data_IF_464354179448
#
_entry.id   IF_464354179448
#
_cell.length_a   1.000
_cell.length_b   1.000
_cell.length_c   1.000
_cell.angle_alpha   90.00
_cell.angle_beta   90.00
_cell.angle_gamma   90.00
#
_symmetry.space_group_name_H-M   'P 1'
#
loop_
_entity.id
_entity.type
_entity.pdbx_description
1 polymer ?
#
# COMPACT_ATOMS: atom_id res chain seq x y z
N UNK A 1 5.17 -25.67 -44.28
CA UNK A 1 5.70 -26.78 -43.79
C UNK A 1 7.70 -25.87 -43.30
N UNK A 2 8.25 -26.37 -44.29
CA UNK A 2 9.91 -26.23 -44.88
C UNK A 2 10.10 -24.99 -44.37
N UNK A 3 9.16 -23.51 -44.51
CA UNK A 3 9.96 -22.38 -44.15
C UNK A 3 10.18 -22.27 -42.80
N UNK A 4 9.74 -22.62 -41.91
CA UNK A 4 9.87 -22.47 -40.65
C UNK A 4 10.85 -22.88 -39.71
N UNK A 5 11.36 -23.91 -39.97
CA UNK A 5 12.75 -24.86 -39.38
C UNK A 5 13.74 -23.86 -40.03
N UNK A 6 13.88 -23.26 -41.24
CA UNK A 6 14.96 -22.01 -41.77
C UNK A 6 15.08 -21.08 -40.51
N UNK A 7 13.97 -20.10 -40.21
CA UNK A 7 14.25 -19.26 -39.83
C UNK A 7 14.99 -19.54 -38.11
N UNK A 8 14.44 -20.20 -37.33
CA UNK A 8 14.99 -20.42 -36.29
C UNK A 8 16.29 -20.64 -36.06
N UNK A 9 16.99 -21.75 -37.35
CA UNK A 9 18.38 -21.99 -37.27
C UNK A 9 19.25 -20.74 -37.93
N UNK A 10 18.57 -19.50 -38.73
CA UNK A 10 18.93 -18.70 -39.16
C UNK A 10 19.23 -17.69 -37.49
N UNK A 11 17.98 -17.71 -36.95
CA UNK A 11 17.98 -16.97 -35.53
C UNK A 11 18.79 -16.95 -34.37
N UNK A 12 18.92 -18.79 -34.54
CA UNK A 12 19.88 -19.16 -33.36
C UNK A 12 21.63 -18.66 -34.02
N UNK A 13 21.46 -18.88 -35.09
CA UNK A 13 22.98 -18.64 -35.26
C UNK A 13 23.28 -17.11 -35.48
N UNK A 14 22.27 -16.16 -35.51
CA UNK A 14 22.57 -14.61 -35.57
C UNK A 14 22.79 -14.41 -34.06
N UNK A 15 22.29 -15.11 -33.12
CA UNK A 15 22.76 -15.15 -31.37
C UNK A 15 23.71 -15.22 -31.06
N UNK A 16 24.39 -16.98 -31.84
CA UNK A 16 25.54 -17.61 -31.24
C UNK A 16 26.34 -17.29 -31.79
N UNK A 17 26.55 -16.60 -32.77
CA UNK A 17 28.10 -15.74 -33.83
C UNK A 17 28.65 -14.68 -33.62
N UNK A 18 27.40 -13.97 -32.72
CA UNK A 18 27.72 -12.34 -31.98
C UNK A 18 27.59 -12.12 -30.78
N UNK A 19 27.92 -12.43 -29.62
CA UNK A 19 27.14 -13.54 -28.76
C UNK A 19 28.06 -11.82 -27.67
N UNK A 20 28.75 -10.85 -27.81
CA UNK A 20 29.28 -9.77 -27.31
C UNK A 20 28.00 -9.30 -27.14
N UNK A 21 27.24 -8.74 -28.10
CA UNK A 21 26.52 -7.51 -28.31
C UNK A 21 24.86 -7.98 -28.25
N UNK A 22 24.76 -9.35 -28.51
CA UNK A 22 23.43 -9.63 -28.58
C UNK A 22 23.62 -10.11 -26.65
N UNK A 23 24.65 -10.28 -25.88
CA UNK A 23 24.55 -10.35 -24.15
C UNK A 23 24.49 -8.77 -23.83
N UNK A 24 24.85 -7.74 -24.15
CA UNK A 24 25.17 -6.71 -23.41
C UNK A 24 23.45 -6.21 -23.75
N UNK A 25 23.00 -6.41 -25.02
CA UNK A 25 21.27 -5.99 -24.96
C UNK A 25 20.37 -6.77 -23.87
N UNK A 26 20.71 -8.12 -23.72
CA UNK A 26 20.28 -9.05 -22.97
C UNK A 26 20.84 -8.79 -21.06
N UNK A 27 21.78 -7.95 -20.85
CA UNK A 27 22.17 -7.80 -19.41
C UNK A 27 21.73 -6.52 -19.71
N UNK A 28 21.07 -5.14 -20.20
CA UNK A 28 20.45 -4.07 -20.81
C UNK A 28 19.08 -4.58 -19.70
N UNK A 29 18.40 -5.39 -20.74
CA UNK A 29 16.82 -5.98 -20.65
C UNK A 29 17.02 -6.59 -19.27
N UNK A 30 17.81 -7.53 -18.72
CA UNK A 30 17.83 -8.20 -17.37
C UNK A 30 18.12 -6.73 -16.29
N UNK A 31 18.73 -5.72 -16.58
CA UNK A 31 19.02 -4.93 -15.59
C UNK A 31 17.74 -4.36 -15.38
N UNK A 32 17.15 -3.77 -16.42
CA UNK A 32 15.48 -2.94 -16.78
C UNK A 32 14.78 -3.49 -15.69
N UNK A 33 14.40 -4.89 -16.41
CA UNK A 33 13.60 -5.92 -15.82
C UNK A 33 13.68 -6.50 -14.20
N UNK A 34 15.09 -6.53 -13.86
CA UNK A 34 15.36 -7.08 -13.00
C UNK A 34 14.97 -5.57 -11.41
N UNK A 35 15.34 -4.76 -11.63
CA UNK A 35 15.54 -3.23 -11.05
C UNK A 35 13.80 -3.01 -11.07
N UNK A 36 13.02 -3.23 -12.39
CA UNK A 36 11.88 -2.60 -12.13
C UNK A 36 11.04 -3.65 -11.37
N UNK A 37 11.42 -5.13 -11.13
CA UNK A 37 10.59 -6.08 -10.46
C UNK A 37 10.77 -5.73 -8.92
N UNK A 38 12.05 -5.76 -8.45
CA UNK A 38 12.90 -5.51 -7.22
C UNK A 38 12.12 -4.29 -6.89
N UNK A 39 11.71 -3.29 -7.18
CA UNK A 39 11.25 -1.89 -6.88
C UNK A 39 9.85 -2.46 -6.68
N UNK A 40 8.95 -2.90 -7.54
CA UNK A 40 7.25 -2.65 -8.05
C UNK A 40 7.48 -4.01 -6.63
N UNK A 41 7.53 -4.87 -6.26
CA UNK A 41 7.52 -6.08 -5.45
C UNK A 41 8.14 -5.46 -3.98
N UNK A 42 9.24 -4.69 -3.82
CA UNK A 42 9.49 -4.07 -2.55
C UNK A 42 8.00 -2.85 -2.08
N UNK A 43 7.66 -1.97 -3.20
CA UNK A 43 6.77 -1.45 -3.37
C UNK A 43 5.39 -2.11 -2.46
N UNK A 44 4.75 -3.11 -3.50
CA UNK A 44 3.70 -4.12 -3.19
C UNK A 44 4.01 -4.47 -1.48
N UNK A 45 5.08 -5.04 -1.42
CA UNK A 45 5.17 -5.34 -0.25
C UNK A 45 5.19 -4.25 0.90
N UNK A 46 5.66 -3.13 1.22
CA UNK A 46 5.58 -1.52 1.97
C UNK A 46 3.94 -1.70 1.74
N UNK A 47 3.32 -1.56 0.66
CA UNK A 47 1.83 -0.65 0.58
C UNK A 47 1.10 -1.94 1.57
N UNK A 48 1.12 -3.58 1.24
CA UNK A 48 0.48 -4.17 2.09
C UNK A 48 0.77 -4.07 3.71
N UNK A 49 2.17 -4.33 3.97
CA UNK A 49 2.82 -3.97 5.64
C UNK A 49 1.93 -2.66 6.32
N UNK A 50 2.22 -1.32 5.21
CA UNK A 50 1.83 -0.03 5.56
C UNK A 50 0.12 0.05 5.94
N UNK A 51 -0.72 -0.84 4.88
CA UNK A 51 -1.82 -0.67 5.18
C UNK A 51 -2.66 -2.04 6.29
N UNK A 52 -1.69 -3.20 6.63
CA UNK A 52 -1.89 -3.72 7.21
C UNK A 52 -1.37 -2.92 9.38
N UNK A 53 -0.31 -2.44 9.23
CA UNK A 53 -0.55 -1.49 10.52
C UNK A 53 -1.52 -0.31 10.68
N UNK A 54 -2.08 0.22 9.34
CA UNK A 54 -2.72 1.32 9.62
C UNK A 54 -4.41 0.72 9.79
N UNK A 55 -4.46 -0.13 9.66
CA UNK A 55 -5.53 -1.12 9.68
C UNK A 55 -5.30 -1.17 11.58
N UNK A 56 -4.13 -1.49 11.84
CA UNK A 56 -4.22 -1.93 13.44
C UNK A 56 -4.43 -0.21 14.47
N UNK A 57 -4.65 0.39 13.30
CA UNK A 57 -3.95 1.84 14.49
C UNK A 57 -5.75 2.52 14.79
N UNK A 58 -6.93 1.45 15.13
CA UNK A 58 -8.09 1.88 15.69
C UNK A 58 -9.19 2.76 15.10
N UNK A 59 -9.98 3.46 15.01
CA UNK A 59 -11.05 3.89 14.34
C UNK A 59 -10.33 4.81 13.30
N UNK A 60 -11.39 4.84 12.01
CA UNK A 60 -10.93 5.53 11.05
C UNK A 60 -12.41 6.27 10.23
N UNK A 61 -13.71 5.94 10.78
CA UNK A 61 -14.73 6.80 10.95
C UNK A 61 -14.86 7.15 12.72
N UNK A 62 -15.57 8.26 12.64
CA UNK A 62 -16.33 8.62 13.82
C UNK A 62 -17.81 9.16 13.03
N UNK A 63 -18.63 8.75 14.18
CA UNK A 63 -19.98 9.26 13.98
C UNK A 63 -20.80 9.93 15.23
N UNK A 64 -20.93 11.14 15.23
CA UNK A 64 -21.00 11.69 16.42
C UNK A 64 -22.86 12.65 15.98
N UNK A 65 -23.49 13.23 17.39
CA UNK A 65 -24.79 13.79 17.39
C UNK A 65 -24.56 15.25 16.87
N UNK A 66 -25.10 15.88 15.79
CA UNK A 66 -25.34 17.13 16.13
C UNK A 66 -24.91 18.20 17.14
N UNK A 67 -24.04 18.75 17.50
CA UNK A 67 -23.66 19.65 18.20
C UNK A 67 -24.82 20.78 18.42
N UNK A 68 -26.46 20.83 19.01
CA UNK A 68 -27.20 21.80 18.66
C UNK A 68 -27.67 21.72 20.31
N UNK A 69 -26.60 22.70 21.27
CA UNK A 69 -27.20 22.68 22.64
C UNK A 69 -26.33 21.22 23.57
N UNK A 70 -24.98 21.57 23.99
CA UNK A 70 -24.62 21.18 25.01
C UNK A 70 -24.46 19.28 24.56
N UNK A 71 -23.58 18.11 24.77
CA UNK A 71 -23.63 17.01 24.76
C UNK A 71 -25.18 16.07 24.26
N UNK A 72 -25.17 16.33 22.50
CA UNK A 72 -26.21 15.41 23.16
C UNK A 72 -26.05 13.92 22.42
N UNK A 73 -26.67 13.06 23.33
CA UNK A 73 -26.42 12.11 23.15
C UNK A 73 -27.11 11.16 21.51
N UNK A 74 -26.59 9.75 21.52
CA UNK A 74 -26.56 8.84 20.55
C UNK A 74 -28.33 8.74 20.54
N UNK A 75 -29.14 8.33 19.98
CA UNK A 75 -30.03 7.31 20.10
C UNK A 75 -29.39 5.99 20.48
N UNK A 76 -30.58 5.64 21.16
CA UNK A 76 -30.25 3.91 21.73
C UNK A 76 -30.17 3.08 20.73
N UNK A 77 -30.12 3.45 19.72
CA UNK A 77 -29.92 2.36 19.05
C UNK A 77 -29.16 2.47 17.61
N UNK A 78 -28.52 3.35 17.88
CA UNK A 78 -27.37 3.53 17.25
C UNK A 78 -26.15 2.69 17.04
N UNK A 79 -25.46 2.77 17.34
CA UNK A 79 -24.53 1.28 17.69
C UNK A 79 -25.30 0.03 16.93
N UNK A 80 -26.33 -0.26 16.86
CA UNK A 80 -26.88 -1.54 16.39
C UNK A 80 -26.78 -0.75 14.78
N UNK A 81 -27.16 -0.27 14.10
CA UNK A 81 -27.55 1.26 13.19
C UNK A 81 -26.02 1.04 12.62
N UNK A 82 -24.74 1.87 13.32
CA UNK A 82 -23.71 1.86 12.49
C UNK A 82 -23.24 0.37 12.62
N UNK A 83 -23.37 -0.32 13.32
CA UNK A 83 -22.60 -2.16 12.91
C UNK A 83 -22.96 -2.63 11.79
N UNK A 84 -24.84 -2.70 11.67
CA UNK A 84 -25.30 -3.46 10.26
C UNK A 84 -24.82 -2.49 8.94
N UNK A 85 -24.91 -0.90 8.95
CA UNK A 85 -24.15 0.06 7.85
C UNK A 85 -23.00 -0.12 7.37
N UNK A 86 -21.98 -0.14 8.54
CA UNK A 86 -20.43 -0.70 8.24
C UNK A 86 -20.34 -1.76 8.13
N UNK A 87 -20.88 -2.75 7.84
CA UNK A 87 -20.51 -4.32 7.23
C UNK A 87 -20.12 -5.18 8.74
N UNK A 88 -20.12 -6.06 8.30
CA UNK A 88 -20.24 -7.78 9.41
C UNK A 88 -18.69 -7.44 9.78
N UNK A 89 -17.80 -7.37 8.73
CA UNK A 89 -15.75 -7.26 9.17
C UNK A 89 -15.69 -5.59 9.68
N UNK A 90 -16.71 -4.77 10.25
CA UNK A 90 -16.39 -3.13 10.87
C UNK A 90 -16.72 -3.63 12.47
N UNK A 91 -15.08 -3.34 13.10
CA UNK A 91 -14.95 -3.50 14.59
C UNK A 91 -15.99 -1.72 14.80
N UNK A 92 -17.19 -1.37 16.04
CA UNK A 92 -17.30 -0.61 16.65
C UNK A 92 -18.07 -0.53 18.08
N UNK A 93 -17.56 0.45 18.54
CA UNK A 93 -17.76 0.65 20.03
C UNK A 93 -18.04 2.39 20.20
N UNK A 94 -19.21 2.41 21.27
CA UNK A 94 -19.60 3.82 21.99
C UNK A 94 -18.89 4.46 22.61
N UNK A 95 -18.83 5.61 23.14
CA UNK A 95 -18.44 6.48 24.04
C UNK A 95 -19.13 7.42 24.47
N UNK A 96 -19.22 7.41 25.65
CA UNK A 96 -19.44 8.89 26.82
C UNK A 96 -18.10 9.39 27.23
N UNK A 97 -18.37 10.36 27.66
CA UNK A 97 -16.83 11.27 28.15
C UNK A 97 -17.54 12.22 29.05
N UNK A 98 -17.17 12.85 29.86
CA UNK A 98 -17.21 13.59 31.17
C UNK A 98 -15.74 14.18 31.99
N UNK A 99 -15.67 15.18 32.24
CA UNK A 99 -15.00 15.66 32.92
C UNK A 99 -14.78 15.58 34.50
N UNK A 100 -14.02 14.81 35.20
CA UNK A 100 -14.17 14.62 36.62
C UNK A 100 -12.99 14.83 37.41
N UNK A 101 -13.03 15.16 38.74
CA UNK A 101 -12.19 15.58 39.23
C UNK A 101 -11.38 14.03 40.34
N UNK A 102 -9.88 14.26 40.23
CA UNK A 102 -9.37 13.06 41.12
C UNK A 102 -9.55 13.28 42.70
N UNK A 103 -8.91 12.32 43.63
CA UNK A 103 -8.94 13.16 44.71
C UNK A 103 -7.49 13.63 45.16
N UNK A 104 -6.65 14.24 44.07
CA UNK A 104 -5.70 14.87 44.39
C UNK A 104 -6.16 16.40 43.73
N UNK A 105 -7.57 16.44 43.65
CA UNK A 105 -8.57 17.65 42.78
C UNK A 105 -7.92 18.32 40.94
N UNK A 106 -7.14 16.82 40.94
CA UNK A 106 -7.12 17.36 39.14
C UNK A 106 -8.10 16.78 38.30
N UNK A 107 -8.27 17.73 37.09
CA UNK A 107 -9.11 17.57 36.13
C UNK A 107 -8.57 16.15 35.49
N UNK A 108 -9.60 15.23 35.05
CA UNK A 108 -9.39 13.97 34.11
C UNK A 108 -10.58 13.95 33.12
N UNK A 109 -10.42 13.45 31.98
CA UNK A 109 -11.19 12.71 31.41
C UNK A 109 -11.88 11.66 31.64
N UNK A 110 -12.80 11.46 31.61
CA UNK A 110 -13.22 9.89 31.74
C UNK A 110 -14.10 9.49 30.81
N UNK A 111 -14.01 8.18 30.84
CA UNK A 111 -14.95 7.50 29.01
C UNK A 111 -15.39 6.43 29.59
N UNK A 112 -16.83 6.30 29.35
CA UNK A 112 -17.83 5.18 28.96
C UNK A 112 -17.52 4.47 27.79
N UNK A 113 -17.49 3.36 28.26
CA UNK A 113 -17.20 2.09 27.20
C UNK A 113 -17.88 1.06 27.28
N UNK A 114 -17.81 0.34 26.22
CA UNK A 114 -17.81 -1.38 26.35
C UNK A 114 -16.39 -2.23 26.19
N UNK A 115 -15.66 -2.43 26.68
CA UNK A 115 -14.52 -2.86 27.14
C UNK A 115 -14.09 -4.28 25.93
N UNK A 116 -15.19 -4.71 25.94
CA UNK A 116 -15.36 -6.19 24.76
C UNK A 116 -15.31 -5.19 23.22
N UNK A 117 -15.71 -4.45 22.92
CA UNK A 117 -15.89 -3.66 21.77
C UNK A 117 -15.11 -2.50 21.43
N UNK A 118 -13.86 -2.15 22.35
CA UNK A 118 -13.04 -1.55 22.39
C UNK A 118 -11.63 -2.09 22.02
N UNK A 119 -11.95 -3.75 22.84
CA UNK A 119 -10.78 -4.22 22.80
C UNK A 119 -10.84 -4.63 21.34
N UNK A 120 -11.69 -4.90 20.36
CA UNK A 120 -11.79 -5.12 19.33
C UNK A 120 -11.48 -4.15 18.09
N UNK A 121 -11.91 -2.98 18.71
CA UNK A 121 -11.88 -1.81 17.51
C UNK A 121 -10.36 -1.29 17.87
N UNK A 122 -9.76 -1.41 19.13
CA UNK A 122 -8.67 -0.99 19.26
C UNK A 122 -7.19 -2.36 19.62
N UNK A 123 -7.53 -3.15 18.47
CA UNK A 123 -6.54 -4.09 19.64
C UNK A 123 -4.95 -4.00 19.64
N UNK A 124 -4.70 -2.31 19.18
CA UNK A 124 -3.40 -2.33 19.08
C UNK A 124 -2.87 -1.80 20.73
N UNK A 125 -3.74 -1.46 21.23
CA UNK A 125 -4.07 -1.12 23.08
C UNK A 125 -2.75 -1.80 23.74
N UNK A 126 -2.43 -1.60 24.07
CA UNK A 126 -0.91 -1.80 24.79
C UNK A 126 -1.90 -2.24 26.68
N UNK A 127 -2.39 -2.87 27.07
CA UNK A 127 -2.81 -3.31 28.34
C UNK A 127 -2.59 -4.22 28.89
N UNK A 128 -2.14 -4.03 30.32
CA UNK A 128 -1.58 -5.03 31.07
C UNK A 128 -2.64 -5.86 31.89
N UNK A 129 -3.76 -5.20 32.05
CA UNK A 129 -5.26 -5.98 31.88
C UNK A 129 -6.43 -5.86 31.97
N UNK A 130 -7.34 -5.92 31.07
CA UNK A 130 -8.68 -5.24 31.21
C UNK A 130 -9.07 -5.81 32.08
N UNK A 131 -10.27 -4.99 32.24
CA UNK A 131 -11.48 -4.91 32.89
C UNK A 131 -12.41 -6.09 33.06
N UNK A 132 -12.75 -7.14 33.88
CA UNK A 132 -13.97 -7.89 33.51
C UNK A 132 -15.20 -7.10 33.05
N UNK A 133 -15.90 -7.85 32.46
CA UNK A 133 -17.11 -7.41 31.66
C UNK A 133 -18.15 -7.34 33.31
N UNK A 134 -18.09 -8.34 34.10
CA UNK A 134 -19.40 -8.30 35.31
C UNK A 134 -18.54 -7.56 36.64
N UNK A 135 -17.69 -6.69 36.31
CA UNK A 135 -16.67 -5.81 37.79
C UNK A 135 -17.18 -4.30 37.65
N UNK A 136 -18.59 -3.52 37.17
CA UNK A 136 -19.09 -3.04 36.99
C UNK A 136 -18.11 -1.65 37.98
N UNK A 137 -17.23 -2.19 39.07
CA UNK A 137 -16.28 -1.05 39.66
C UNK A 137 -15.22 -1.01 39.23
N UNK A 138 -14.62 -1.87 38.28
CA UNK A 138 -13.31 -1.90 37.72
C UNK A 138 -13.30 -0.36 36.23
N UNK A 139 -11.90 -0.13 36.51
CA UNK A 139 -11.47 0.99 35.67
C UNK A 139 -10.13 0.64 35.37
N UNK A 140 -9.99 0.73 34.06
CA UNK A 140 -8.98 1.13 33.09
C UNK A 140 -7.92 2.45 33.36
N UNK A 141 -6.85 2.30 33.58
CA UNK A 141 -6.50 3.91 33.84
C UNK A 141 -4.86 3.35 32.77
N UNK A 142 -5.22 5.30 32.05
CA UNK A 142 -4.27 5.32 31.23
C UNK A 142 -2.67 6.08 31.90
N UNK A 143 -1.70 5.40 31.00
CA UNK A 143 -0.65 5.97 31.49
C UNK A 143 -0.34 7.36 32.27
N UNK A 144 -0.61 8.06 31.58
CA UNK A 144 -0.81 9.85 32.51
C UNK A 144 -1.89 9.77 33.28
N UNK A 145 -2.79 9.56 33.40
CA UNK A 145 -4.11 10.04 34.19
C UNK A 145 -3.56 9.04 35.49
N UNK A 146 -2.84 8.10 35.36
CA UNK A 146 -2.56 7.36 36.55
C UNK A 146 -1.53 7.79 37.53
N UNK A 147 -0.89 8.90 37.02
CA UNK A 147 0.15 9.78 37.82
C UNK A 147 -0.93 10.86 38.88
N UNK A 148 -2.14 11.27 38.38
CA UNK A 148 -3.35 12.01 39.46
C UNK A 148 -3.83 11.32 40.21
N UNK A 149 -3.67 10.05 40.28
CA UNK A 149 -4.16 9.18 41.48
C UNK A 149 -3.35 8.88 42.40
N UNK A 150 -4.05 9.19 43.75
CA UNK A 150 -3.32 8.79 45.01
C UNK A 150 -3.04 6.83 45.83
N UNK A 151 -4.11 6.50 45.02
CA UNK A 151 -4.25 4.91 44.93
C UNK A 151 -5.00 3.71 43.85
N UNK A 152 -4.06 3.63 43.17
CA UNK A 152 -4.57 2.90 42.03
C UNK A 152 -5.75 1.44 41.96
N UNK A 153 -5.59 1.22 43.65
CA UNK A 153 -6.55 0.18 44.24
C UNK A 153 -8.02 0.94 44.66
N UNK A 154 -7.36 1.97 44.84
CA UNK A 154 -9.56 2.74 45.53
C UNK A 154 -9.41 4.37 44.44
N UNK A 155 -9.25 3.90 43.30
CA UNK A 155 -9.66 5.10 42.88
C UNK A 155 -10.61 6.32 42.63
N UNK A 156 -10.64 7.14 43.38
CA UNK A 156 -11.68 8.14 43.90
C UNK A 156 -12.09 9.40 42.76
N UNK A 157 -13.18 9.39 41.96
CA UNK A 157 -13.25 10.24 41.22
C UNK A 157 -14.49 11.19 41.94
N UNK A 158 -14.64 12.54 41.67
CA UNK A 158 -15.83 13.58 41.56
C UNK A 158 -16.37 13.76 40.46
N UNK A 159 -17.70 14.03 40.05
CA UNK A 159 -18.30 14.45 39.10
C UNK A 159 -19.43 15.02 40.04
N UNK A 160 -19.72 16.31 39.53
CA UNK A 160 -20.52 17.18 40.30
C UNK A 160 -21.41 17.12 41.55
N UNK A 161 -20.34 17.22 42.29
CA UNK A 161 -19.92 16.44 43.90
C UNK A 161 -20.71 15.08 43.83
N UNK A 162 -21.01 14.33 43.45
CA UNK A 162 -20.98 12.85 43.66
C UNK A 162 -19.74 12.06 43.57
N UNK A 163 -19.12 11.09 44.42
CA UNK A 163 -17.89 10.36 44.72
C UNK A 163 -18.01 9.31 44.13
N UNK A 164 -16.92 8.71 43.24
CA UNK A 164 -17.34 7.72 43.02
C UNK A 164 -15.88 6.76 43.11
N UNK A 165 -16.32 5.58 44.07
CA UNK A 165 -14.68 4.58 44.44
C UNK A 165 -14.91 3.51 43.28
N UNK A 166 -13.34 3.45 42.67
CA UNK A 166 -13.19 2.01 41.77
C UNK A 166 -11.90 1.31 41.97
N UNK A 167 -11.93 0.43 41.63
CA UNK A 167 -10.70 0.02 41.51
C UNK A 167 -9.61 -0.03 39.93
N UNK A 168 -8.91 0.16 40.01
CA UNK A 168 -8.34 0.17 38.60
C UNK A 168 -8.00 -1.32 38.85
N UNK A 169 -8.08 -1.66 37.46
CA UNK A 169 -7.95 -3.19 36.68
C UNK A 169 -6.66 -3.36 36.20
N UNK A 170 -6.00 -1.92 35.39
CA UNK A 170 -5.16 -2.07 34.50
C UNK A 170 -4.88 -0.97 33.83
N UNK A 171 -4.03 -0.87 33.12
CA UNK A 171 -3.06 0.58 33.11
C UNK A 171 -2.89 0.33 31.37
N UNK A 172 -3.39 1.37 30.39
CA UNK A 172 -3.32 1.50 29.15
C UNK A 172 -2.10 2.36 28.87
N UNK A 173 -1.73 1.80 27.93
CA UNK A 173 -0.62 2.64 27.01
C UNK A 173 -0.50 2.55 25.87
N UNK A 174 -0.83 3.98 25.08
CA UNK A 174 -0.93 4.10 23.59
C UNK A 174 0.21 4.79 23.00
N UNK A 175 0.76 6.00 24.06
CA UNK A 175 1.40 6.98 23.65
C UNK A 175 0.59 8.39 23.36
N UNK A 176 -0.57 8.24 22.85
CA UNK A 176 -1.46 8.99 22.42
C UNK A 176 -2.44 10.03 23.27
N UNK A 177 -3.41 10.37 23.10
CA UNK A 177 -4.29 10.96 24.03
C UNK A 177 -5.32 10.75 24.88
N UNK A 178 -5.41 9.10 24.73
CA UNK A 178 -6.12 7.99 25.28
C UNK A 178 -5.43 7.63 26.71
N UNK A 179 -4.08 7.90 27.06
CA UNK A 179 -2.78 7.86 27.95
C UNK A 179 -3.31 9.04 29.08
N UNK A 180 -4.76 9.72 29.00
CA UNK A 180 -5.04 10.58 29.89
C UNK A 180 -6.14 10.80 30.39
N UNK A 181 -6.84 9.22 30.02
CA UNK A 181 -8.47 9.11 29.79
C UNK A 181 -8.59 8.11 31.05
N UNK A 182 -9.55 7.67 31.91
CA UNK A 182 -9.88 6.85 32.86
C UNK A 182 -11.20 6.04 32.10
N UNK A 183 -10.75 5.07 32.43
CA UNK A 183 -11.77 4.41 31.31
C UNK A 183 -12.74 3.56 32.22
N UNK A 184 -14.32 3.50 31.68
CA UNK A 184 -15.40 3.12 33.05
C UNK A 184 -16.10 2.18 32.24
N UNK A 185 -16.76 1.31 32.31
CA UNK A 185 -17.47 0.22 32.06
C UNK A 185 -18.90 0.91 31.51
N UNK A 186 -19.69 0.99 30.45
CA UNK A 186 -20.64 2.19 30.11
C UNK A 186 -22.10 2.13 31.07
N UNK A 187 -22.36 0.98 31.74
CA UNK A 187 -23.47 1.01 32.62
C UNK A 187 -22.74 2.04 33.79
N UNK A 188 -21.85 1.89 34.26
CA UNK A 188 -21.43 2.35 35.47
C UNK A 188 -21.31 3.51 34.65
N UNK A 189 -20.48 3.95 34.24
CA UNK A 189 -20.24 5.85 33.82
C UNK A 189 -22.20 6.42 33.40
N UNK A 190 -22.75 5.65 33.11
CA UNK A 190 -23.90 6.52 32.60
C UNK A 190 -24.87 6.87 34.20
N UNK A 191 -25.14 5.69 35.17
CA UNK A 191 -25.57 5.80 36.28
C UNK A 191 -24.96 6.52 37.26
N UNK A 192 -23.84 6.72 36.89
CA UNK A 192 -22.30 8.03 37.82
C UNK A 192 -22.91 9.15 37.15
N UNK A 193 -22.70 9.69 36.09
CA UNK A 193 -22.78 10.87 35.54
C UNK A 193 -24.27 11.09 34.73
N UNK A 194 -25.21 10.17 34.54
CA UNK A 194 -26.39 10.77 33.63
C UNK A 194 -25.87 10.73 32.24
N UNK A 195 -25.02 10.87 31.98
CA UNK A 195 -24.40 10.98 30.66
C UNK A 195 -24.60 9.86 29.71
N UNK A 196 -25.12 10.00 28.70
CA UNK A 196 -25.49 9.12 27.53
C UNK A 196 -23.97 9.11 26.37
N UNK A 197 -23.99 7.62 25.69
CA UNK A 197 -23.05 7.75 24.76
C UNK A 197 -23.28 9.16 23.37
N UNK A 198 -22.12 10.06 23.35
CA UNK A 198 -22.22 10.70 22.43
C UNK A 198 -20.73 10.43 20.86
N UNK A 199 -20.61 9.88 21.06
CA UNK A 199 -19.21 9.44 20.17
C UNK A 199 -19.83 7.98 19.97
N UNK A 200 -19.37 7.28 18.55
CA UNK A 200 -19.44 5.83 17.72
C UNK A 200 -18.13 6.13 17.17
N UNK A 201 -17.15 5.53 17.57
CA UNK A 201 -16.28 5.26 16.84
C UNK A 201 -15.65 3.96 15.74
N UNK A 202 -16.09 3.80 14.63
CA UNK A 202 -15.84 2.99 13.68
C UNK A 202 -14.75 2.53 12.57
N UNK A 203 -13.75 1.15 13.08
CA UNK A 203 -13.04 0.62 12.01
C UNK A 203 -13.85 -0.27 10.85
N UNK A 204 -13.59 0.58 9.94
CA UNK A 204 -13.73 -0.21 8.38
C UNK A 204 -13.11 -0.93 8.16
N UNK A 205 -12.61 -2.24 7.37
CA UNK A 205 -11.54 -2.42 7.09
C UNK A 205 -11.48 -2.32 5.45
N UNK A 206 -9.95 -2.34 5.05
CA UNK A 206 -9.67 -2.34 3.64
C UNK A 206 -9.15 -0.48 3.51
N UNK A 207 -9.17 -0.67 1.89
CA UNK A 207 -8.90 0.94 1.60
C UNK A 207 -9.36 2.18 1.84
N UNK A 208 -9.01 3.85 1.18
CA UNK A 208 -10.13 4.65 1.39
C UNK A 208 -11.52 4.20 0.90
N UNK A 209 -11.48 3.52 -0.41
CA UNK A 209 -12.79 3.43 -1.21
C UNK A 209 -13.64 2.71 -0.53
N UNK A 210 -13.43 1.93 0.64
CA UNK A 210 -13.93 0.90 1.20
C UNK A 210 -14.73 1.69 2.50
N UNK A 211 -13.66 2.71 2.91
CA UNK A 211 -13.93 4.28 3.95
C UNK A 211 -14.84 4.40 3.52
N UNK A 212 -15.05 5.12 2.38
CA UNK A 212 -15.66 6.40 1.70
C UNK A 212 -16.86 5.67 1.82
N UNK A 213 -16.92 4.50 1.22
CA UNK A 213 -18.72 3.71 0.76
C UNK A 213 -19.04 3.35 1.90
N UNK A 214 -18.46 3.01 3.04
CA UNK A 214 -19.17 2.86 4.28
C UNK A 214 -19.54 4.21 4.87
N UNK A 215 -18.96 5.03 4.83
CA UNK A 215 -19.27 6.29 5.37
C UNK A 215 -21.04 6.60 4.23
N UNK A 216 -20.86 6.46 3.13
CA UNK A 216 -22.05 6.87 2.76
C UNK A 216 -23.18 6.29 3.18
N UNK A 217 -22.97 4.93 3.27
CA UNK A 217 -23.96 4.14 3.82
C UNK A 217 -24.33 4.37 5.10
N UNK A 218 -23.29 5.03 6.24
CA UNK A 218 -23.80 5.29 7.61
C UNK A 218 -24.44 7.27 7.37
N UNK A 219 -24.35 7.32 6.86
CA UNK A 219 -25.00 9.19 6.78
C UNK A 219 -26.01 8.85 5.83
N UNK A 220 -26.96 7.42 5.09
CA UNK A 220 -27.80 7.50 4.77
C UNK A 220 -28.85 6.80 6.18
N UNK A 221 -27.90 5.90 6.79
CA UNK A 221 -29.00 5.03 7.98
C UNK A 221 -28.98 5.87 9.13
N UNK A 222 -28.26 6.60 9.17
CA UNK A 222 -28.76 7.71 10.47
C UNK A 222 -28.77 8.98 9.87
N UNK A 223 -29.48 9.59 9.95
CA UNK A 223 -30.08 11.08 9.16
C UNK A 223 -29.71 11.88 10.47
N UNK A 224 -29.22 13.01 10.13
CA UNK A 224 -29.16 14.12 11.65
C UNK A 224 -28.09 13.49 12.08
N UNK A 225 -27.12 12.87 12.26
CA UNK A 225 -25.65 11.94 12.95
C UNK A 225 -24.80 13.16 11.62
N UNK A 226 -23.76 13.41 12.29
CA UNK A 226 -22.45 13.64 11.69
C UNK A 226 -21.56 12.99 11.79
N UNK A 227 -21.21 12.14 10.34
CA UNK A 227 -20.62 10.91 10.25
C UNK A 227 -18.97 11.55 9.45
N UNK A 228 -17.90 11.52 9.88
CA UNK A 228 -16.66 12.00 9.67
C UNK A 228 -15.47 11.03 9.65
N UNK A 229 -14.73 11.08 8.55
CA UNK A 229 -13.40 10.50 8.83
C UNK A 229 -12.64 10.54 9.85
N UNK A 230 -11.71 10.78 10.39
CA UNK A 230 -10.80 10.40 11.67
C UNK A 230 -9.53 10.76 10.51
N UNK A 231 -9.67 12.18 10.51
CA UNK A 231 -8.63 12.92 9.76
C UNK A 231 -7.44 12.77 9.64
N UNK A 232 -6.64 12.41 11.31
CA UNK A 232 -5.15 12.63 11.01
C UNK A 232 -4.88 11.55 10.52
N UNK A 233 -5.73 10.44 10.37
CA UNK A 233 -5.54 8.94 9.58
C UNK A 233 -5.33 8.79 8.25
N UNK A 234 -6.33 9.37 7.81
CA UNK A 234 -6.74 9.50 6.14
C UNK A 234 -6.14 10.30 5.21
N UNK A 235 -5.96 11.38 5.55
CA UNK A 235 -5.07 12.18 4.83
C UNK A 235 -3.62 12.57 4.82
N UNK A 236 -2.77 11.58 6.17
CA UNK A 236 -1.45 11.44 6.24
C UNK A 236 -1.17 9.92 5.69
N UNK A 237 -2.13 9.24 5.91
CA UNK A 237 -1.32 8.33 4.68
C UNK A 237 -1.48 8.30 3.33
N UNK A 238 -3.04 8.89 2.72
CA UNK A 238 -3.03 9.13 1.33
C UNK A 238 -2.16 10.17 0.68
N UNK A 239 -1.81 11.03 1.40
CA UNK A 239 -0.48 11.87 0.72
C UNK A 239 0.97 11.46 0.76
N UNK A 240 1.06 10.45 1.55
CA UNK A 240 2.67 9.76 1.63
C UNK A 240 2.37 8.55 1.10
N UNK A 241 1.91 7.88 0.57
CA UNK A 241 1.25 6.51 -0.13
C UNK A 241 1.38 7.01 -1.78
N UNK A 242 0.43 8.52 -2.01
CA UNK A 242 0.68 8.85 -3.33
C UNK A 242 2.05 9.24 -4.20
N UNK A 243 2.89 10.07 -3.03
CA UNK A 243 3.74 10.70 -3.34
C UNK A 243 5.03 9.26 -3.15
N UNK A 244 4.77 8.70 -2.32
CA UNK A 244 5.83 6.94 -2.72
C UNK A 244 5.52 6.34 -4.15
N UNK A 245 4.02 6.35 -4.60
CA UNK A 245 3.40 6.02 -5.95
C UNK A 245 4.56 6.71 -6.97
N UNK A 246 4.17 8.17 -6.81
CA UNK A 246 4.69 8.80 -7.99
C UNK A 246 6.27 8.82 -8.08
N UNK A 247 7.38 8.70 -6.89
CA UNK A 247 8.39 8.64 -6.64
C UNK A 247 8.50 6.94 -7.53
N UNK A 248 8.15 5.88 -7.06
CA UNK A 248 8.67 4.75 -7.66
C UNK A 248 8.24 4.86 -8.79
N UNK A 249 7.34 5.07 -9.74
CA UNK A 249 6.68 5.10 -10.89
C UNK A 249 7.73 5.78 -11.65
N UNK A 250 8.26 7.08 -10.92
CA UNK A 250 9.45 8.02 -11.72
C UNK A 250 10.50 7.26 -12.06
N UNK A 251 10.73 6.96 -11.29
CA UNK A 251 12.36 6.12 -10.57
C UNK A 251 12.31 4.59 -11.66
N UNK A 252 11.54 3.56 -11.83
CA UNK A 252 10.93 2.78 -12.97
C UNK A 252 10.81 3.26 -14.08
N UNK A 253 10.27 4.39 -15.10
CA UNK A 253 10.28 5.40 -15.87
C UNK A 253 11.86 5.81 -16.34
N UNK A 254 12.51 6.45 -15.11
CA UNK A 254 13.65 6.91 -15.86
C UNK A 254 14.16 5.42 -15.83
N UNK A 255 14.52 4.61 -15.23
CA UNK A 255 15.70 3.29 -15.41
C UNK A 255 14.66 3.14 -17.12
N UNK A 256 13.84 2.60 -17.07
CA UNK A 256 13.35 2.46 -18.46
C UNK A 256 13.63 3.46 -19.70
N UNK A 257 13.60 4.42 -19.80
CA UNK A 257 14.38 5.69 -20.48
C UNK A 257 15.46 4.95 -20.85
N UNK A 258 16.35 5.00 -19.60
CA UNK A 258 18.08 4.91 -19.85
C UNK A 258 18.24 3.40 -20.48
N UNK A 259 17.60 2.42 -20.11
CA UNK A 259 17.69 0.73 -20.76
C UNK A 259 16.60 1.19 -22.27
N UNK A 260 16.17 1.92 -22.56
CA UNK A 260 15.82 2.21 -23.88
C UNK A 260 16.83 2.72 -25.17
N UNK A 261 17.20 4.04 -24.11
CA UNK A 261 18.42 4.31 -25.28
C UNK A 261 19.57 3.47 -25.30
N UNK A 262 19.77 2.83 -24.15
CA UNK A 262 21.08 1.39 -24.41
C UNK A 262 21.03 0.67 -25.38
N UNK A 263 19.76 0.10 -25.71
CA UNK A 263 19.05 -1.26 -25.98
C UNK A 263 19.44 -0.91 -27.66
N UNK A 264 18.52 0.79 -27.89
CA UNK A 264 18.31 1.52 -29.29
C UNK A 264 20.21 1.78 -29.66
N UNK A 265 21.21 1.99 -28.96
CA UNK A 265 21.93 2.49 -29.72
C UNK A 265 22.82 0.72 -29.69
N UNK A 266 22.68 -0.30 -29.03
CA UNK A 266 23.11 -1.51 -29.30
C UNK A 266 22.57 -2.34 -30.56
N UNK A 267 21.40 -2.26 -30.56
CA UNK A 267 20.53 -2.47 -31.86
C UNK A 267 21.11 -1.55 -33.29
N UNK A 268 21.06 -0.31 -33.15
CA UNK A 268 21.58 0.78 -33.98
C UNK A 268 23.14 0.33 -34.42
N UNK A 269 24.05 -0.30 -33.32
CA UNK A 269 25.34 -0.86 -34.03
C UNK A 269 25.18 -1.92 -34.70
N UNK A 270 24.22 -2.98 -34.28
CA UNK A 270 24.14 -3.76 -35.04
C UNK A 270 23.46 -4.28 -36.54
N UNK A 271 22.93 -3.05 -36.56
CA UNK A 271 22.09 -2.90 -38.41
C UNK A 271 23.74 -2.14 -38.86
N UNK A 272 23.91 -1.07 -38.57
CA UNK A 272 25.13 -0.68 -38.72
C UNK A 272 26.24 -1.36 -39.57
N UNK A 273 26.55 -2.59 -38.76
CA UNK A 273 27.59 -3.51 -39.23
C UNK A 273 27.00 -4.73 -40.18
N UNK A 274 25.96 -4.83 -39.78
CA UNK A 274 24.78 -5.59 -41.40
C UNK A 274 24.19 -5.18 -42.16
N UNK A 275 24.93 -3.85 -42.53
CA UNK A 275 24.23 -3.05 -43.62
C UNK A 275 24.68 -3.09 -45.18
N UNK A 276 25.78 -3.98 -45.26
CA UNK A 276 25.91 -4.96 -46.69
C UNK A 276 25.49 -6.21 -46.66
N UNK A 277 25.13 -7.05 -45.67
CA UNK A 277 24.19 -8.26 -45.69
C UNK A 277 23.06 -8.05 -46.31
N UNK A 278 22.28 -6.90 -45.56
CA UNK A 278 20.82 -5.92 -45.71
C UNK A 278 20.83 -5.81 -47.68
N UNK A 279 21.66 -5.01 -47.94
CA UNK A 279 21.66 -4.35 -49.21
C UNK A 279 21.51 -6.08 -50.13
N UNK A 280 22.59 -6.84 -49.62
CA UNK A 280 22.85 -7.94 -50.28
C UNK A 280 21.30 -8.64 -50.74
N UNK A 281 20.90 -8.98 -49.53
CA UNK A 281 19.29 -9.19 -49.51
C UNK A 281 18.29 -9.00 -50.15
N UNK A 282 18.48 -7.47 -49.96
CA UNK A 282 17.41 -6.56 -51.05
C UNK A 282 17.48 -6.52 -52.40
N UNK A 283 18.77 -6.52 -53.11
CA UNK A 283 19.12 -6.75 -54.51
C UNK A 283 18.79 -8.49 -54.80
N UNK A 284 18.78 -9.72 -53.88
CA UNK A 284 18.50 -10.62 -54.11
C UNK A 284 16.67 -10.67 -53.74
N UNK A 285 15.79 -9.66 -54.07
CA UNK A 285 14.51 -9.35 -53.55
C UNK A 285 13.91 -9.57 -52.50
N UNK A 286 14.87 -9.65 -51.55
CA UNK A 286 13.87 -9.77 -49.87
C UNK A 286 13.10 -8.47 -49.35
N UNK A 287 11.94 -8.47 -49.21
CA UNK A 287 11.41 -7.87 -48.33
C UNK A 287 11.79 -6.91 -47.62
N UNK A 288 11.37 -6.05 -47.29
CA UNK A 288 12.14 -5.09 -46.03
C UNK A 288 11.29 -5.16 -44.96
N UNK A 289 9.84 -5.90 -45.28
CA UNK A 289 9.56 -6.19 -43.94
C UNK A 289 9.79 -7.74 -43.53
N UNK A 290 10.01 -8.30 -43.88
CA UNK A 290 10.75 -9.71 -43.39
C UNK A 290 11.61 -9.24 -42.68
N UNK A 291 12.93 -8.67 -43.27
CA UNK A 291 14.11 -7.96 -42.40
C UNK A 291 13.42 -7.04 -41.29
N UNK A 292 12.83 -6.29 -40.98
CA UNK A 292 12.04 -6.07 -39.84
C UNK A 292 11.76 -6.39 -39.01
N UNK A 293 10.96 -7.89 -39.22
CA UNK A 293 10.23 -8.48 -38.65
C UNK A 293 11.11 -9.77 -38.42
N UNK A 294 12.44 -9.95 -37.99
CA UNK A 294 13.58 -10.99 -38.17
C UNK A 294 13.92 -9.34 -36.82
N UNK A 295 14.72 -8.07 -36.93
CA UNK A 295 14.79 -7.59 -35.92
C UNK A 295 13.95 -7.56 -34.51
N UNK A 296 12.53 -7.45 -35.01
CA UNK A 296 11.86 -7.24 -33.85
C UNK A 296 11.34 -8.08 -33.10
N UNK A 297 11.77 -9.45 -34.23
CA UNK A 297 11.68 -11.05 -33.40
C UNK A 297 12.74 -11.12 -32.48
N UNK A 298 14.10 -10.74 -33.18
CA UNK A 298 15.35 -10.78 -32.50
C UNK A 298 15.56 -9.94 -30.65
N UNK A 299 15.05 -8.40 -31.13
CA UNK A 299 14.79 -7.61 -29.97
C UNK A 299 13.91 -8.20 -28.94
N UNK A 300 12.30 -9.12 -29.10
CA UNK A 300 11.61 -9.85 -28.72
C UNK A 300 11.75 -10.95 -27.81
N UNK A 301 12.50 -11.83 -28.59
CA UNK A 301 13.06 -12.91 -27.74
C UNK A 301 14.40 -12.52 -26.78
N UNK A 302 14.95 -11.23 -26.65
CA UNK A 302 15.75 -11.12 -26.10
C UNK A 302 15.91 -10.15 -24.62
N UNK A 303 14.35 -9.42 -25.09
CA UNK A 303 13.22 -9.27 -24.04
C UNK A 303 12.09 -9.95 -23.38
N UNK A 304 12.15 -10.81 -23.67
CA UNK A 304 11.22 -12.12 -23.01
C UNK A 304 12.73 -13.14 -22.02
N UNK A 305 14.08 -12.83 -22.71
CA UNK A 305 15.05 -13.97 -22.12
C UNK A 305 15.44 -12.78 -20.76
N UNK A 306 15.05 -11.65 -21.30
CA UNK A 306 15.63 -10.40 -20.24
C UNK A 306 14.47 -10.30 -18.48
N UNK A 307 13.69 -10.65 -19.22
CA UNK A 307 12.28 -10.47 -18.34
C UNK A 307 12.40 -11.49 -17.28
N UNK A 308 12.40 -12.73 -17.84
CA UNK A 308 12.83 -13.97 -17.16
C UNK A 308 14.11 -14.11 -15.96
N UNK A 309 14.77 -13.79 -16.75
CA UNK A 309 16.44 -13.65 -15.69
C UNK A 309 16.37 -12.60 -14.85
N UNK A 310 15.47 -11.29 -15.68
CA UNK A 310 15.68 -10.11 -14.43
C UNK A 310 14.62 -10.43 -13.46
N UNK A 311 13.63 -10.65 -13.84
CA UNK A 311 12.54 -11.17 -12.92
C UNK A 311 13.06 -12.25 -11.80
N UNK A 312 13.89 -13.32 -12.31
CA UNK A 312 14.57 -13.96 -10.77
C UNK A 312 15.16 -13.38 -9.58
N UNK A 313 16.36 -12.63 -10.55
CA UNK A 313 17.18 -11.81 -9.94
C UNK A 313 16.67 -10.61 -9.17
N UNK A 314 15.80 -9.78 -9.84
CA UNK A 314 14.75 -8.72 -8.86
C UNK A 314 13.96 -9.23 -7.64
N UNK A 315 13.37 -10.51 -7.76
CA UNK A 315 12.97 -10.75 -6.74
C UNK A 315 13.65 -11.28 -5.68
N UNK A 316 15.50 -12.08 -6.67
CA UNK A 316 16.07 -12.21 -4.96
C UNK A 316 16.85 -11.14 -4.57
N UNK A 317 16.89 -9.91 -5.16
CA UNK A 317 17.09 -8.68 -4.84
C UNK A 317 16.24 -7.88 -3.90
N UNK A 318 14.83 -8.07 -4.10
CA UNK A 318 13.74 -7.99 -3.18
C UNK A 318 13.71 -8.70 -1.83
N UNK A 319 13.87 -9.65 -2.39
CA UNK A 319 14.01 -10.72 -1.25
C UNK A 319 15.25 -10.16 0.30
N UNK A 320 16.23 -10.25 -0.27
CA UNK A 320 17.51 -9.82 0.04
C UNK A 320 17.51 -8.42 0.94
N UNK A 321 16.76 -7.07 0.91
CA UNK A 321 16.78 -5.94 0.34
C UNK A 321 15.51 -5.73 1.97
N UNK A 322 14.52 -6.98 1.92
CA UNK A 322 13.32 -7.14 2.40
C UNK A 322 13.66 -7.59 3.91
N UNK A 323 14.58 -9.19 4.02
CA UNK A 323 15.52 -9.11 5.05
C UNK A 323 16.33 -8.49 5.86
N UNK A 324 17.36 -7.63 5.35
CA UNK A 324 18.36 -7.11 5.55
C UNK A 324 17.72 -5.81 6.33
N UNK A 325 16.59 -5.24 5.71
CA UNK A 325 15.92 -4.10 6.54
C UNK A 325 14.73 -4.57 7.27
N UNK A 326 13.89 -5.07 6.96
CA UNK A 326 12.79 -5.58 7.64
C UNK A 326 12.37 -6.51 8.65
N UNK A 327 13.14 -7.50 8.37
CA UNK A 327 13.61 -9.28 8.77
C UNK A 327 12.36 -9.53 9.03
N UNK A 328 11.58 -9.57 7.06
CA UNK A 328 10.90 -10.23 6.86
C UNK A 328 10.91 -10.79 5.27
N UNK A 329 10.79 -11.99 5.40
CA UNK A 329 10.81 -12.32 3.68
C UNK A 329 9.71 -11.96 2.58
N UNK A 330 10.29 -11.36 2.03
CA UNK A 330 9.31 -10.67 0.57
C UNK A 330 9.11 -11.62 -0.08
N UNK A 331 8.23 -11.93 -0.86
CA UNK A 331 7.98 -13.53 -1.78
C UNK A 331 7.38 -12.99 -2.66
N UNK A 332 8.11 -13.55 -4.23
CA UNK A 332 7.85 -13.36 -5.43
C UNK A 332 6.68 -12.86 -5.85
N UNK A 333 5.97 -11.45 -6.30
CA UNK A 333 5.01 -11.22 -6.76
C UNK A 333 4.63 -11.49 -8.26
N UNK A 334 3.83 -12.71 -8.59
CA UNK A 334 3.35 -12.65 -9.72
C UNK A 334 2.71 -11.81 -10.66
N UNK A 335 1.83 -11.05 -10.27
CA UNK A 335 1.01 -9.81 -10.29
C UNK A 335 1.88 -8.47 -10.84
N UNK A 336 3.31 -8.76 -10.66
CA UNK A 336 4.46 -7.52 -10.93
C UNK A 336 4.86 -8.02 -12.29
N UNK A 337 4.93 -9.29 -12.37
CA UNK A 337 5.28 -9.84 -14.08
C UNK A 337 4.48 -9.49 -15.18
N UNK A 338 3.42 -9.56 -15.32
CA UNK A 338 2.63 -8.55 -16.62
C UNK A 338 2.98 -6.99 -17.08
N UNK A 339 3.77 -6.47 -15.88
CA UNK A 339 3.79 -5.13 -16.09
C UNK A 339 5.12 -4.68 -16.75
N UNK A 340 5.99 -5.55 -15.93
CA UNK A 340 7.71 -6.24 -16.42
C UNK A 340 8.08 -6.00 -17.64
N UNK A 341 7.04 -7.09 -18.12
CA UNK A 341 6.87 -7.94 -19.41
C UNK A 341 6.77 -6.78 -20.65
N UNK A 342 5.18 -6.33 -20.24
CA UNK A 342 4.75 -5.32 -20.84
C UNK A 342 6.05 -4.09 -21.26
N UNK A 343 6.50 -3.37 -20.33
CA UNK A 343 7.39 -2.47 -20.63
C UNK A 343 8.58 -2.81 -20.95
N UNK A 344 9.33 -4.25 -20.59
CA UNK A 344 10.73 -4.15 -21.79
C UNK A 344 9.61 -4.54 -23.32
N UNK A 345 8.69 -4.86 -23.18
CA UNK A 345 8.48 -5.53 -25.21
C UNK A 345 8.11 -4.27 -25.78
N UNK A 346 7.99 -2.84 -24.64
CA UNK A 346 7.46 -1.75 -25.38
C UNK A 346 8.81 -0.85 -25.45
N UNK A 347 9.65 -1.18 -24.74
CA UNK A 347 11.09 -1.00 -25.14
C UNK A 347 11.80 -1.14 -26.37
N UNK A 348 11.62 -2.87 -26.15
CA UNK A 348 12.42 -3.76 -27.30
C UNK A 348 11.64 -3.35 -28.76
N UNK A 349 10.10 -3.04 -28.60
CA UNK A 349 9.35 -2.87 -29.90
C UNK A 349 10.16 -1.24 -29.99
N UNK A 350 10.04 0.01 -30.02
CA UNK A 350 10.27 1.12 -29.98
C UNK A 350 12.06 1.43 -30.34
N UNK A 351 12.47 0.78 -29.49
CA UNK A 351 14.34 0.40 -30.06
C UNK A 351 14.49 -0.40 -31.08
N UNK A 352 13.66 -1.36 -31.88
CA UNK A 352 13.82 -2.08 -32.94
C UNK A 352 13.30 -1.21 -34.32
N UNK A 353 12.58 -0.42 -34.06
CA UNK A 353 11.77 0.89 -35.08
C UNK A 353 12.77 2.02 -35.53
N UNK A 354 13.69 2.46 -34.90
CA UNK A 354 14.43 3.29 -35.15
C UNK A 354 15.43 2.97 -36.11
N UNK A 355 16.34 1.88 -35.71
CA UNK A 355 17.33 1.26 -37.05
C UNK A 355 16.66 0.67 -38.23
N UNK A 356 15.26 0.35 -38.48
CA UNK A 356 13.81 0.11 -39.44
C UNK A 356 14.25 1.68 -40.11
N UNK A 357 13.89 2.43 -39.96
CA UNK A 357 13.46 4.56 -40.32
C UNK A 357 14.76 4.66 -41.12
N UNK A 358 16.53 3.92 -40.57
CA UNK A 358 17.50 4.17 -40.79
C UNK A 358 18.18 3.30 -42.12
N UNK A 359 17.60 2.53 -42.34
CA UNK A 359 18.07 1.38 -43.47
C UNK A 359 16.91 1.65 -44.61
N UNK A 360 15.34 2.54 -44.50
CA UNK A 360 14.92 2.98 -44.93
C UNK A 360 15.96 3.99 -46.64
N UNK A 361 16.50 4.18 -46.07
CA UNK A 361 17.23 5.39 -46.64
C UNK A 361 18.32 5.27 -47.50
N UNK A 362 19.12 3.69 -46.87
CA UNK A 362 19.73 3.16 -47.73
C UNK A 362 19.85 2.58 -49.38
N UNK A 363 20.50 2.89 -50.01
CA UNK A 363 20.29 2.87 -51.65
C UNK A 363 21.39 1.65 -52.04
N UNK A 364 20.70 0.50 -52.16
CA UNK A 364 21.75 -0.75 -52.70
C UNK A 364 23.27 -0.48 -53.59
N UNK A 365 22.62 0.27 -54.49
CA UNK A 365 23.89 0.77 -55.26
C UNK A 365 24.47 1.27 -55.15
N UNK A 366 24.93 2.30 -53.86
CA UNK A 366 26.07 3.10 -53.35
C UNK A 366 26.46 2.18 -52.51
N UNK A 367 25.94 1.65 -51.43
CA UNK A 367 26.85 0.54 -50.27
C UNK A 367 27.80 -0.93 -51.29
N UNK A 368 27.01 -1.11 -52.23
CA UNK A 368 27.87 -2.07 -53.06
C UNK A 368 28.98 -1.94 -54.05
N UNK A 369 28.99 -0.20 -54.26
CA UNK A 369 30.07 0.45 -55.13
C UNK A 369 31.01 1.29 -53.94
N UNK A 370 30.98 0.20 -52.42
CA UNK A 370 32.12 0.75 -51.63
C UNK A 370 32.62 2.40 -51.34
N UNK A 371 31.31 3.80 -51.68
CA UNK A 371 31.12 4.95 -51.35
C UNK A 371 30.29 5.01 -49.79
#
# INVERSE_FOLDING_TARGET
MKNQLSFGRILRRSLVHRRARSLSALVAMTVSAGVATALLTLYADLDAKLHKEFRSFGANVVVTSPASNGAAALPSDALARVRQAAGADAAAAEFGYAVATTDRGTPVVVAGTDFDAVKRLNAWWQVDAWPTVTDANAALLGQRAANFIADEKAVVLNFADHPLTLRGAGRLRTGGDEDSRIYLPMAAFTAWTGAHPSVIEVQVPGGAANVAAAMARLRQELPGMQVEPVRQLVEGESRIVDRTHALMYGAVLLIALTVAVSVLATLSASVLERRRDFALMKALGGSQMQLMGMFLLEALVLALAGVVVGFVVGSAAAWLISEANFHTASLPRLQVLPLVLLLNVLIAAMASLFPVRVLRGLQPAALLKGE
#
